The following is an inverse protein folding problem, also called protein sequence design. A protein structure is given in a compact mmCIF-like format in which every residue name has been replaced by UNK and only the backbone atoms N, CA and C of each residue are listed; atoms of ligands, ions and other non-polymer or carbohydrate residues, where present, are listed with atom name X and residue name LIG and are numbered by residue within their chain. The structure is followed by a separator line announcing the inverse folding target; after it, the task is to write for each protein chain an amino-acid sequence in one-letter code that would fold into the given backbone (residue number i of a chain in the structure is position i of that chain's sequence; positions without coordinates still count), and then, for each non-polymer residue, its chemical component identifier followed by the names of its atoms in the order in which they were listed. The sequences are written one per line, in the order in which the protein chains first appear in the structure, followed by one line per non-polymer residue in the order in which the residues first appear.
data_IF_684872456965
#
_entry.id   IF_684872456965
#
_cell.length_a   1.000
_cell.length_b   1.000
_cell.length_c   1.000
_cell.angle_alpha   90.00
_cell.angle_beta   90.00
_cell.angle_gamma   90.00
#
_symmetry.space_group_name_H-M   'P 1'
#
loop_
_entity.id
_entity.type
_entity.pdbx_description
1 polymer ?
#
# COMPACT_ATOMS: atom_id res chain seq x y z
N UNK A 1 1.04 -23.03 -13.36
CA UNK A 1 1.68 -21.90 -12.48
C UNK A 1 2.77 -21.46 -13.35
N UNK A 2 2.58 -20.17 -13.35
CA UNK A 2 4.08 -19.64 -14.36
C UNK A 2 4.05 -18.50 -13.64
N UNK A 3 5.36 -17.75 -13.73
CA UNK A 3 5.68 -16.54 -12.73
C UNK A 3 6.88 -15.56 -13.50
N UNK A 4 6.79 -14.57 -13.23
CA UNK A 4 8.31 -13.85 -13.60
C UNK A 4 8.69 -12.46 -13.34
N UNK A 5 9.86 -12.07 -13.49
CA UNK A 5 10.18 -10.61 -12.35
C UNK A 5 9.57 -9.54 -13.31
N UNK A 6 9.23 -8.42 -13.17
CA UNK A 6 9.13 -7.28 -13.45
C UNK A 6 9.74 -6.52 -13.21
N UNK A 7 10.42 -5.48 -14.23
CA UNK A 7 10.84 -4.20 -13.70
C UNK A 7 10.07 -3.16 -13.76
N UNK A 8 9.35 -2.10 -13.28
CA UNK A 8 8.38 -0.86 -13.18
C UNK A 8 9.81 0.56 -13.09
N UNK A 9 9.37 1.40 -14.01
CA UNK A 9 10.60 2.04 -14.24
C UNK A 9 9.29 3.53 -13.64
N UNK A 10 10.01 4.23 -12.88
CA UNK A 10 9.32 5.39 -12.26
C UNK A 10 9.04 6.62 -13.24
N UNK A 11 8.10 7.36 -13.46
CA UNK A 11 8.07 8.57 -14.07
C UNK A 11 9.21 9.85 -13.47
N UNK A 12 9.16 9.56 -12.18
CA UNK A 12 10.04 10.55 -11.24
C UNK A 12 11.13 9.42 -10.89
N UNK A 13 12.56 10.07 -10.01
CA UNK A 13 12.80 9.61 -8.90
C UNK A 13 12.34 9.49 -7.55
N UNK A 14 11.99 8.56 -7.19
CA UNK A 14 11.03 8.34 -5.74
C UNK A 14 12.18 8.39 -5.01
N UNK A 15 12.29 9.57 -3.89
CA UNK A 15 12.87 9.67 -2.91
C UNK A 15 12.28 9.95 -1.36
N UNK A 16 12.36 9.01 -0.73
CA UNK A 16 12.02 9.09 0.87
C UNK A 16 13.36 9.15 1.95
N UNK A 17 12.76 9.10 3.00
CA UNK A 17 13.93 9.24 3.96
C UNK A 17 14.98 7.86 3.99
N UNK A 18 14.85 6.76 3.32
CA UNK A 18 15.75 5.50 3.14
C UNK A 18 16.81 5.56 2.04
N UNK A 19 16.08 6.50 0.97
CA UNK A 19 16.98 6.76 -0.11
C UNK A 19 16.44 7.23 -1.68
N UNK A 20 16.97 7.05 -2.53
CA UNK A 20 16.39 7.52 -3.89
C UNK A 20 16.50 6.39 -4.95
N UNK A 21 14.96 5.66 -5.76
CA UNK A 21 15.40 4.94 -6.52
C UNK A 21 14.09 5.10 -8.05
N UNK A 22 15.42 5.02 -9.16
CA UNK A 22 14.22 5.43 -10.17
C UNK A 22 13.54 3.99 -10.68
N UNK A 23 13.69 3.18 -10.58
CA UNK A 23 13.88 1.78 -10.52
C UNK A 23 12.52 0.70 -9.37
N UNK A 24 11.89 -0.17 -9.72
CA UNK A 24 11.18 -1.24 -8.86
C UNK A 24 10.71 -2.37 -9.33
N UNK A 25 11.09 -3.08 -8.54
CA UNK A 25 11.23 -5.14 -9.31
C UNK A 25 9.98 -5.83 -8.29
N UNK A 26 8.99 -6.46 -9.42
CA UNK A 26 8.08 -7.10 -8.75
C UNK A 26 7.84 -8.37 -9.36
N UNK A 27 7.56 -9.42 -8.95
CA UNK A 27 6.97 -10.78 -9.28
C UNK A 27 5.48 -10.47 -9.47
N UNK A 28 5.38 -10.80 -10.85
CA UNK A 28 3.96 -11.55 -11.54
C UNK A 28 3.68 -12.74 -11.12
N UNK A 29 2.37 -13.34 -10.71
CA UNK A 29 2.32 -15.09 -10.96
C UNK A 29 0.48 -14.78 -11.56
N UNK A 30 0.74 -15.98 -12.75
CA UNK A 30 -0.79 -16.54 -13.32
C UNK A 30 -0.16 -17.87 -13.14
N UNK A 31 -1.38 -18.02 -12.32
CA UNK A 31 -2.11 -19.15 -11.81
C UNK A 31 -4.23 -19.92 -12.64
N UNK A 32 -4.19 -20.21 -13.17
CA UNK A 32 -5.46 -20.57 -13.59
C UNK A 32 -6.37 -20.29 -13.97
N UNK A 33 -5.63 -18.77 -14.93
CA UNK A 33 -6.75 -17.82 -15.28
C UNK A 33 -6.57 -16.56 -14.43
N UNK A 34 -5.95 -16.72 -13.44
CA UNK A 34 -5.90 -15.49 -12.43
C UNK A 34 -4.62 -14.79 -12.25
N UNK A 35 -4.53 -13.85 -11.61
CA UNK A 35 -2.51 -12.98 -11.77
C UNK A 35 -2.80 -12.45 -10.20
N UNK A 36 -1.67 -12.44 -9.59
CA UNK A 36 -0.99 -11.82 -8.71
C UNK A 36 0.39 -11.30 -8.92
N UNK A 37 0.62 -10.64 -7.63
CA UNK A 37 1.79 -9.88 -7.66
C UNK A 37 2.52 -9.84 -6.07
N UNK A 38 3.79 -9.26 -6.39
CA UNK A 38 4.91 -9.37 -4.87
C UNK A 38 5.88 -8.19 -5.00
N UNK A 39 5.69 -6.79 -4.56
CA UNK A 39 6.33 -5.98 -4.95
C UNK A 39 7.66 -6.87 -4.27
N UNK A 40 8.70 -6.18 -4.74
CA UNK A 40 10.19 -6.19 -3.85
C UNK A 40 10.38 -5.06 -3.42
N UNK A 41 10.23 -5.05 -1.61
CA UNK A 41 10.61 -3.91 -0.88
C UNK A 41 11.73 -3.70 0.08
N UNK A 42 12.44 -3.50 -0.07
CA UNK A 42 14.07 -3.46 0.74
C UNK A 42 13.35 -3.66 2.34
N UNK A 43 13.08 -2.76 3.03
CA UNK A 43 12.51 -3.21 4.22
C UNK A 43 12.18 -4.36 4.95
N UNK A 44 11.23 -4.82 3.57
CA UNK A 44 10.65 -6.36 4.12
C UNK A 44 11.47 -7.47 4.69
N UNK A 45 12.94 -7.43 3.54
CA UNK A 45 14.22 -8.00 3.45
C UNK A 45 13.62 -9.78 2.37
N UNK A 46 13.20 -9.27 1.71
CA UNK A 46 12.70 -10.61 0.69
C UNK A 46 12.69 -10.45 -0.79
N UNK A 47 13.92 -10.92 -1.45
CA UNK A 47 14.23 -11.03 -2.50
C UNK A 47 13.32 -11.83 -3.61
N UNK A 48 13.16 -11.04 -4.76
CA UNK A 48 12.49 -11.96 -5.81
C UNK A 48 13.16 -13.40 -5.87
N UNK A 49 14.07 -13.56 -5.79
CA UNK A 49 15.03 -14.63 -5.74
C UNK A 49 14.37 -16.16 -4.72
N UNK A 50 13.97 -15.50 -3.24
CA UNK A 50 13.40 -16.15 -2.71
C UNK A 50 12.22 -16.59 -2.27
N UNK A 51 11.31 -14.97 -3.13
CA UNK A 51 9.50 -15.35 -3.65
C UNK A 51 9.72 -16.88 -4.19
N UNK A 52 10.78 -16.42 -5.73
CA UNK A 52 10.15 -17.52 -6.57
C UNK A 52 10.77 -19.24 -5.85
N UNK A 53 11.58 -19.20 -5.05
CA UNK A 53 11.80 -20.05 -5.04
C UNK A 53 10.44 -20.84 -3.96
N UNK A 54 10.25 -19.98 -2.64
CA UNK A 54 8.61 -19.97 -1.99
C UNK A 54 7.81 -20.73 -3.31
N UNK A 55 7.25 -19.85 -4.15
CA UNK A 55 6.21 -20.67 -5.14
C UNK A 55 6.42 -21.65 -6.21
N UNK A 56 7.79 -22.04 -6.41
CA UNK A 56 8.20 -23.16 -6.86
C UNK A 56 8.08 -24.35 -6.00
N UNK A 57 8.52 -24.34 -4.74
CA UNK A 57 8.44 -25.29 -3.74
C UNK A 57 6.99 -25.40 -3.72
N UNK A 58 6.25 -24.47 -3.11
CA UNK A 58 4.47 -25.01 -3.17
C UNK A 58 4.07 -25.72 -4.38
N UNK A 59 4.42 -24.95 -5.95
CA UNK A 59 4.23 -25.82 -7.34
C UNK A 59 4.68 -27.19 -6.96
N UNK A 60 5.66 -27.90 -6.67
CA UNK A 60 5.78 -29.13 -6.82
C UNK A 60 5.28 -29.70 -5.64
N UNK A 61 5.15 -29.45 -4.26
CA UNK A 61 4.74 -30.05 -3.35
C UNK A 61 3.06 -30.40 -3.68
N UNK A 62 2.29 -29.28 -4.49
CA UNK A 62 1.34 -29.84 -5.03
C UNK A 62 1.24 -30.54 -6.25
N UNK A 63 2.06 -31.07 -7.10
CA UNK A 63 2.26 -32.39 -7.86
C UNK A 63 2.41 -33.36 -7.54
N UNK A 64 2.77 -33.42 -6.17
CA UNK A 64 2.85 -34.93 -5.47
C UNK A 64 2.25 -35.36 -4.53
N UNK A 65 0.82 -34.00 -4.19
CA UNK A 65 -0.40 -34.16 -3.42
C UNK A 65 -1.66 -33.71 -3.82
N UNK A 66 -1.71 -33.92 -4.92
CA UNK A 66 -3.07 -33.27 -6.10
C UNK A 66 -4.07 -33.52 -5.54
N UNK A 67 -4.68 -32.41 -4.85
CA UNK A 67 -6.53 -32.34 -4.14
C UNK A 67 -6.95 -31.66 -5.00
N UNK A 68 -8.34 -32.27 -5.67
CA UNK A 68 -9.22 -31.68 -6.17
C UNK A 68 -9.44 -30.02 -5.11
N UNK A 69 -9.29 -29.07 -6.10
CA UNK A 69 -10.06 -27.70 -6.29
C UNK A 69 -8.96 -27.02 -5.25
N UNK A 70 -8.98 -25.31 -5.39
CA UNK A 70 -8.19 -24.33 -4.48
C UNK A 70 -8.95 -23.90 -3.18
N UNK A 71 -8.32 -24.40 -2.28
CA UNK A 71 -8.43 -24.01 -0.54
C UNK A 71 -7.36 -22.18 -0.59
N UNK A 72 -7.76 -21.11 -0.21
CA UNK A 72 -7.06 -19.97 0.07
C UNK A 72 -6.34 -19.82 1.46
N UNK A 73 -6.41 -21.25 1.62
CA UNK A 73 -6.33 -21.28 3.23
C UNK A 73 -5.03 -22.22 3.50
N UNK A 74 -4.63 -22.70 1.87
CA UNK A 74 -3.40 -23.46 2.05
C UNK A 74 -2.63 -22.41 1.71
N UNK A 75 -2.28 -21.12 1.72
CA UNK A 75 -1.22 -19.94 1.39
C UNK A 75 -0.67 -19.36 2.53
N UNK A 76 -1.12 -20.04 3.72
CA UNK A 76 -0.85 -19.70 5.12
C UNK A 76 0.64 -20.44 5.14
N UNK A 77 1.17 -21.79 5.19
CA UNK A 77 2.11 -22.81 4.85
C UNK A 77 3.19 -22.31 4.28
N UNK A 78 3.25 -21.35 3.17
CA UNK A 78 4.41 -20.79 2.70
C UNK A 78 5.15 -19.69 3.64
N UNK A 79 6.44 -19.76 3.85
CA UNK A 79 7.28 -18.72 4.41
C UNK A 79 7.69 -17.94 4.19
N UNK A 80 7.26 -17.38 2.93
CA UNK A 80 7.71 -16.61 2.12
C UNK A 80 6.19 -15.41 2.15
N UNK A 81 6.04 -14.26 2.87
CA UNK A 81 5.09 -13.22 2.79
C UNK A 81 4.81 -12.81 1.25
N UNK A 82 5.70 -12.37 0.69
CA UNK A 82 5.70 -12.09 -0.93
C UNK A 82 5.46 -13.12 -1.46
N UNK A 83 5.46 -13.97 -1.57
CA UNK A 83 4.92 -15.36 -2.33
C UNK A 83 3.62 -15.96 -2.04
N UNK A 84 3.35 -15.51 -0.24
CA UNK A 84 1.73 -15.21 -0.02
C UNK A 84 0.78 -14.91 -0.60
N UNK A 85 1.24 -13.18 -0.91
CA UNK A 85 0.37 -12.00 -1.58
C UNK A 85 -0.07 -12.65 -2.88
N UNK A 86 1.04 -13.16 -3.87
CA UNK A 86 1.09 -13.28 -5.30
C UNK A 86 0.04 -14.41 -5.52
N UNK A 87 -0.03 -15.33 -4.30
CA UNK A 87 -0.47 -16.31 -4.90
C UNK A 87 -2.19 -16.15 -4.08
N UNK A 88 -2.24 -15.52 -3.09
CA UNK A 88 -3.39 -15.23 -2.53
C UNK A 88 -4.44 -14.44 -3.73
N UNK A 89 -3.66 -13.41 -4.15
CA UNK A 89 -4.47 -12.52 -5.06
C UNK A 89 -4.21 -13.27 -6.27
N UNK A 90 -3.67 -14.66 -7.21
CA UNK A 90 -4.28 -15.22 -8.20
C UNK A 90 -5.12 -16.02 -7.44
N UNK A 91 -5.03 -16.56 -6.80
CA UNK A 91 -6.24 -17.55 -6.07
C UNK A 91 -7.71 -17.21 -6.11
N UNK A 92 -7.63 -15.81 -5.86
CA UNK A 92 -8.76 -14.95 -6.15
C UNK A 92 -9.43 -14.40 -6.96
N UNK A 93 -8.51 -13.87 -7.42
CA UNK A 93 -8.55 -13.59 -8.83
C UNK A 93 -8.96 -14.50 -9.96
N UNK A 94 -8.84 -15.99 -10.07
CA UNK A 94 -9.31 -16.78 -10.95
C UNK A 94 -10.36 -17.70 -10.07
N UNK A 95 -10.40 -17.31 -9.14
CA UNK A 95 -12.12 -17.78 -8.39
C UNK A 95 -12.99 -16.83 -8.86
N UNK A 96 -12.90 -15.69 -8.23
CA UNK A 96 -13.71 -14.46 -9.25
C UNK A 96 -14.13 -14.34 -10.55
N UNK A 97 -13.08 -14.55 -11.52
CA UNK A 97 -13.05 -15.05 -12.93
C UNK A 97 -14.11 -16.18 -13.54
N UNK A 98 -13.93 -16.93 -12.39
CA UNK A 98 -14.42 -18.94 -13.12
C UNK A 98 -16.02 -18.35 -12.78
N UNK A 99 -16.47 -17.48 -11.38
CA UNK A 99 -17.93 -17.36 -10.93
C UNK A 99 -18.23 -15.93 -12.00
N UNK A 100 -17.38 -15.55 -12.80
CA UNK A 100 -17.83 -14.37 -13.65
C UNK A 100 -18.11 -13.11 -12.72
N UNK A 101 -17.93 -13.02 -11.64
CA UNK A 101 -18.18 -11.96 -10.36
C UNK A 101 -16.85 -10.88 -10.20
N UNK A 102 -17.10 -9.86 -9.90
CA UNK A 102 -15.54 -8.91 -9.66
C UNK A 102 -15.14 -9.36 -8.12
N UNK A 103 -14.17 -9.17 -8.11
CA UNK A 103 -13.46 -9.41 -6.40
C UNK A 103 -14.34 -8.74 -5.40
N UNK A 104 -14.43 -7.90 -5.31
CA UNK A 104 -15.68 -6.97 -4.20
C UNK A 104 -16.62 -7.95 -3.57
N UNK A 105 -16.87 -8.36 -4.48
CA UNK A 105 -18.46 -8.94 -5.00
C UNK A 105 -18.16 -10.50 -3.96
N UNK A 106 -16.99 -11.03 -4.13
CA UNK A 106 -16.24 -12.25 -4.37
C UNK A 106 -15.89 -12.38 -2.28
N UNK A 107 -15.31 -11.28 -1.91
CA UNK A 107 -14.98 -10.64 -0.71
C UNK A 107 -15.93 -9.75 0.23
N UNK A 108 -17.67 -10.37 0.05
CA UNK A 108 -18.68 -10.06 0.39
C UNK A 108 -18.84 -8.63 0.81
N UNK A 109 -18.54 -7.84 0.04
CA UNK A 109 -18.37 -6.42 -0.33
C UNK A 109 -20.26 -5.86 -0.92
N UNK A 110 -21.02 -5.23 -0.25
CA UNK A 110 -22.25 -5.34 -1.08
C UNK A 110 -22.34 -4.18 -2.30
N UNK A 111 -21.62 -3.25 -2.09
CA UNK A 111 -21.91 -1.91 -2.67
C UNK A 111 -20.35 -1.15 -3.14
N UNK A 112 -20.55 -1.04 -4.66
CA UNK A 112 -18.90 0.02 -4.80
C UNK A 112 -19.10 1.39 -4.58
N UNK A 113 -18.66 2.00 -3.87
CA UNK A 113 -19.23 2.79 -3.64
C UNK A 113 -17.88 3.88 -3.79
N UNK A 114 -17.81 5.53 -3.91
CA UNK A 114 -16.36 6.59 -4.32
C UNK A 114 -15.30 6.12 -3.61
N UNK A 115 -14.60 5.68 -4.02
CA UNK A 115 -12.95 5.50 -3.37
C UNK A 115 -11.94 6.71 -3.66
N UNK A 116 -11.59 7.52 -3.30
CA UNK A 116 -10.60 8.84 -3.24
C UNK A 116 -9.41 8.36 -2.98
N UNK A 117 -8.44 8.44 -3.56
CA UNK A 117 -7.06 8.44 -3.30
C UNK A 117 -6.02 9.62 -2.92
N UNK A 118 -5.09 9.46 -2.31
CA UNK A 118 -4.34 10.21 -2.27
C UNK A 118 -3.17 10.41 -3.27
N UNK A 119 -2.34 11.41 -3.95
CA UNK A 119 -1.31 11.77 -5.15
C UNK A 119 -0.14 11.89 -4.32
N UNK A 120 0.69 11.31 -4.45
CA UNK A 120 2.19 11.24 -3.70
C UNK A 120 3.01 12.27 -4.09
N UNK A 121 3.76 12.71 -3.37
CA UNK A 121 4.70 14.03 -3.95
C UNK A 121 5.85 13.67 -2.90
N UNK A 122 7.00 12.63 -3.67
CA UNK A 122 8.27 12.44 -3.15
C UNK A 122 9.17 13.83 -2.61
N UNK A 123 10.16 13.54 -1.85
CA UNK A 123 10.66 14.32 -1.38
C UNK A 123 11.51 15.02 -1.86
N UNK A 124 11.99 16.48 -2.18
CA UNK A 124 12.46 17.26 -2.82
C UNK A 124 12.81 18.83 -2.23
N UNK A 125 13.42 19.37 -2.38
CA UNK A 125 12.87 21.06 -1.81
C UNK A 125 11.84 21.79 -1.91
N UNK A 126 11.79 22.46 -0.96
CA UNK A 126 10.52 23.31 -0.79
C UNK A 126 9.75 23.81 -2.45
N UNK A 127 10.36 24.22 -3.42
CA UNK A 127 9.87 25.02 -3.96
C UNK A 127 9.77 23.71 -5.08
N UNK A 128 10.17 22.68 -5.50
CA UNK A 128 10.27 22.17 -6.22
C UNK A 128 9.00 20.81 -5.62
N UNK A 129 8.70 20.65 -4.86
CA UNK A 129 7.47 19.60 -3.77
C UNK A 129 6.36 20.64 -4.10
N UNK A 130 6.13 22.13 -3.95
CA UNK A 130 4.97 23.14 -4.17
C UNK A 130 5.05 23.10 -5.66
N UNK A 131 5.84 22.64 -6.58
CA UNK A 131 5.62 22.94 -8.21
C UNK A 131 4.93 21.53 -8.88
N UNK A 132 5.32 20.49 -8.36
CA UNK A 132 4.64 19.40 -8.14
C UNK A 132 3.19 19.84 -7.79
N UNK A 133 3.74 19.72 -6.64
CA UNK A 133 1.89 19.85 -5.85
C UNK A 133 0.72 20.51 -6.93
N UNK A 134 1.34 21.92 -7.12
CA UNK A 134 0.56 22.61 -8.26
C UNK A 134 0.40 21.91 -9.58
N UNK A 135 1.25 20.84 -9.53
CA UNK A 135 0.63 20.30 -11.25
C UNK A 135 -0.21 18.89 -10.93
N UNK A 136 0.22 18.62 -9.95
CA UNK A 136 -1.14 17.15 -10.30
C UNK A 136 -2.34 17.81 -9.72
N UNK A 137 -3.07 18.97 -9.30
CA UNK A 137 -4.29 18.93 -9.15
C UNK A 137 -5.08 17.53 -8.61
N UNK A 138 -4.73 17.58 -7.45
CA UNK A 138 -5.15 16.59 -6.58
C UNK A 138 -6.05 17.06 -5.61
N UNK A 139 -7.44 16.49 -5.09
CA UNK A 139 -7.68 17.19 -3.96
C UNK A 139 -7.19 16.58 -2.60
N UNK A 140 -6.37 15.22 -2.72
CA UNK A 140 -5.80 14.90 -1.81
C UNK A 140 -4.46 15.10 -2.20
N UNK A 141 -3.57 14.79 -1.56
CA UNK A 141 -1.86 14.96 -1.02
C UNK A 141 -1.41 14.58 -0.24
N UNK A 142 -0.38 13.45 -0.31
CA UNK A 142 0.40 12.81 0.34
C UNK A 142 1.92 13.30 -0.06
N UNK A 143 2.47 13.72 0.85
CA UNK A 143 3.88 14.40 1.21
C UNK A 143 5.04 12.99 1.64
N UNK A 144 6.13 12.84 1.23
CA UNK A 144 7.06 12.18 1.34
C UNK A 144 7.74 13.25 2.60
N UNK A 145 8.08 12.48 3.82
CA UNK A 145 8.64 13.60 4.70
C UNK A 145 10.14 12.83 5.74
N UNK A 146 10.74 13.25 5.97
CA UNK A 146 11.94 12.78 6.88
C UNK A 146 12.97 13.01 6.19
N UNK A 147 13.36 14.92 5.69
CA UNK A 147 14.43 16.04 5.57
C UNK A 147 14.59 16.82 6.47
N UNK A 148 15.19 17.29 6.19
CA UNK A 148 16.36 18.47 6.97
C UNK A 148 15.25 19.68 7.10
N UNK A 149 13.97 20.02 5.52
CA UNK A 149 13.33 20.69 5.48
C UNK A 149 11.75 20.52 5.68
N UNK A 150 11.56 20.01 6.57
CA UNK A 150 10.18 19.40 6.09
C UNK A 150 8.96 20.53 6.56
N UNK A 151 9.38 21.18 7.04
CA UNK A 151 8.05 22.07 7.89
C UNK A 151 8.27 23.30 6.75
N UNK A 152 9.34 23.82 6.12
CA UNK A 152 9.60 24.37 5.02
C UNK A 152 8.42 24.23 3.65
N UNK A 153 9.06 22.68 3.37
CA UNK A 153 8.02 21.78 2.22
C UNK A 153 6.76 21.71 2.75
N UNK A 154 5.81 21.57 3.56
CA UNK A 154 4.80 21.38 4.05
C UNK A 154 4.12 23.08 3.84
N UNK A 155 4.68 24.39 4.29
CA UNK A 155 4.85 25.60 3.93
C UNK A 155 4.62 25.83 2.49
N UNK A 156 5.14 25.43 1.85
CA UNK A 156 5.66 25.52 0.97
C UNK A 156 4.56 25.45 -0.54
N UNK A 157 3.72 23.98 0.01
CA UNK A 157 3.21 23.13 -0.85
C UNK A 157 1.59 23.96 0.25
N UNK A 158 1.61 23.80 0.76
CA UNK A 158 0.07 25.01 1.64
C UNK A 158 0.00 25.87 0.62
N UNK A 159 1.18 26.28 0.75
CA UNK A 159 0.97 27.84 -0.18
C UNK A 159 0.38 28.23 -1.41
N UNK A 160 0.62 26.63 -1.97
CA UNK A 160 0.37 26.79 -3.42
C UNK A 160 -1.38 25.69 -3.84
N UNK A 161 -2.09 25.42 -2.52
CA UNK A 161 -3.19 24.74 -2.51
C UNK A 161 -3.87 24.25 -1.27
N UNK A 162 -4.91 23.99 -1.46
CA UNK A 162 -6.08 24.10 -0.43
C UNK A 162 -6.63 22.45 -0.31
N UNK A 163 -5.90 21.08 -0.97
CA UNK A 163 -5.84 20.19 -0.99
C UNK A 163 -5.92 19.48 0.54
N UNK A 164 -6.08 18.64 0.66
CA UNK A 164 -6.09 17.69 2.13
C UNK A 164 -4.29 17.27 1.85
N UNK A 165 -3.60 17.64 2.88
CA UNK A 165 -2.46 17.16 3.44
C UNK A 165 -2.32 15.35 3.99
N UNK A 166 -2.02 14.46 3.61
CA UNK A 166 -1.18 13.72 4.55
C UNK A 166 0.50 13.75 4.60
N UNK A 167 0.94 13.24 5.61
CA UNK A 167 2.23 13.47 5.92
C UNK A 167 2.94 12.12 5.94
N UNK A 168 3.47 11.70 5.39
CA UNK A 168 4.42 10.45 5.34
C UNK A 168 6.23 10.46 5.92
N UNK A 169 6.10 10.25 6.67
CA UNK A 169 7.73 10.13 7.40
C UNK A 169 8.73 8.62 7.02
N UNK A 170 7.65 7.89 6.97
CA UNK A 170 8.20 6.19 6.57
C UNK A 170 9.49 6.03 7.85
N UNK A 171 9.15 6.62 9.05
CA UNK A 171 10.30 6.69 9.58
C UNK A 171 11.22 6.89 9.83
N UNK A 172 11.43 8.30 9.47
CA UNK A 172 12.09 9.02 9.09
C UNK A 172 12.73 10.37 10.91
N UNK A 173 11.92 10.46 11.35
CA UNK A 173 12.12 11.29 12.74
C UNK A 173 12.55 10.57 13.75
N UNK A 174 13.37 11.31 14.80
CA UNK A 174 13.45 10.56 15.80
C UNK A 174 12.63 11.36 17.04
N UNK A 175 12.12 10.77 18.42
CA UNK A 175 11.65 11.40 18.83
C UNK A 175 11.27 12.17 19.31
N UNK A 176 12.36 13.16 19.67
CA UNK A 176 12.05 14.59 19.47
C UNK A 176 12.48 15.47 18.09
N UNK A 177 12.31 15.04 17.27
CA UNK A 177 11.70 15.75 15.71
C UNK A 177 10.61 16.04 15.72
N UNK A 178 10.26 14.35 15.87
CA UNK A 178 8.77 14.38 15.94
C UNK A 178 8.09 15.22 16.76
N UNK A 179 8.18 15.13 17.91
CA UNK A 179 7.91 16.05 18.97
C UNK A 179 7.63 17.56 19.08
N UNK A 180 9.04 17.74 18.13
CA UNK A 180 9.28 19.05 17.92
C UNK A 180 8.22 19.79 16.37
N UNK A 181 8.39 18.83 15.56
CA UNK A 181 7.85 19.06 14.28
C UNK A 181 6.18 19.27 14.11
N UNK A 182 5.30 18.09 15.10
CA UNK A 182 4.37 17.88 14.88
C UNK A 182 3.57 18.56 15.17
N UNK A 183 3.60 19.05 16.03
CA UNK A 183 2.40 20.47 16.75
C UNK A 183 2.57 21.98 15.67
N UNK A 184 3.77 22.25 15.10
CA UNK A 184 4.04 22.95 14.32
C UNK A 184 3.39 22.81 12.71
N UNK A 185 3.77 21.66 12.16
CA UNK A 185 2.80 21.40 10.96
C UNK A 185 1.44 21.18 11.47
N UNK A 186 0.79 20.68 12.57
CA UNK A 186 -0.94 20.80 12.62
C UNK A 186 -1.27 22.47 11.95
N UNK A 187 -0.66 23.10 12.31
CA UNK A 187 -1.16 25.04 11.95
C UNK A 187 -1.41 24.49 9.97
N UNK A 188 -0.95 23.51 9.35
CA UNK A 188 -1.78 23.73 7.90
C UNK A 188 -2.33 22.38 7.93
N UNK A 189 -2.96 22.36 9.11
CA UNK A 189 -4.04 21.21 8.60
C UNK A 189 -4.14 20.34 7.97
N UNK A 190 -3.16 19.52 8.50
CA UNK A 190 -2.60 18.15 8.40
C UNK A 190 -3.43 17.02 8.84
N UNK A 191 -4.13 16.50 7.90
CA UNK A 191 -5.11 15.70 7.62
C UNK A 191 -4.59 14.03 8.86
N UNK A 192 -3.54 13.81 8.75
CA UNK A 192 -2.69 12.60 8.86
C UNK A 192 -1.12 13.18 9.56
N UNK A 193 -0.52 12.26 10.16
CA UNK A 193 0.70 11.62 10.01
C UNK A 193 1.07 10.14 10.18
N UNK A 194 1.37 9.31 8.82
CA UNK A 194 2.04 8.14 8.64
C UNK A 194 3.75 7.80 8.85
N UNK A 195 3.50 7.07 9.80
CA UNK A 195 4.80 6.50 9.98
C UNK A 195 6.19 7.79 10.82
N UNK A 196 5.57 8.44 11.56
CA UNK A 196 6.44 9.05 11.90
C UNK A 196 8.46 8.61 13.13
N UNK A 197 8.04 7.31 12.99
CA UNK A 197 8.98 6.71 13.91
C UNK A 197 9.52 5.81 13.06
N UNK A 198 11.19 5.35 13.17
CA UNK A 198 11.45 4.03 13.05
C UNK A 198 10.55 2.93 14.01
N UNK A 199 10.56 1.99 13.41
CA UNK A 199 9.69 0.62 13.45
C UNK A 199 10.37 -0.34 14.60
N UNK A 200 12.22 -0.16 14.66
CA UNK A 200 12.87 -0.35 15.84
C UNK A 200 12.25 0.65 16.84
N UNK A 201 11.68 1.56 16.72
CA UNK A 201 11.76 2.47 18.51
C UNK A 201 10.25 1.50 18.77
N UNK A 202 9.69 0.49 19.48
CA UNK A 202 8.91 0.08 19.66
C UNK A 202 8.02 0.11 20.89
N UNK A 203 8.93 1.63 21.50
CA UNK A 203 7.69 2.42 22.69
C UNK A 203 7.02 3.70 22.26
N UNK A 204 7.68 3.92 20.85
CA UNK A 204 8.02 5.27 20.19
C UNK A 204 6.52 5.56 19.81
N UNK A 205 5.96 4.89 19.53
CA UNK A 205 4.01 5.49 19.43
C UNK A 205 3.77 6.11 21.12
N UNK A 206 3.55 4.91 21.70
CA UNK A 206 3.25 5.17 23.06
C UNK A 206 3.82 6.50 23.66
N UNK A 207 5.15 6.84 23.37
CA UNK A 207 5.85 7.83 23.54
C UNK A 207 5.19 8.92 23.21
N UNK A 208 5.10 9.11 21.45
CA UNK A 208 4.34 9.98 20.41
C UNK A 208 2.69 10.42 21.09
N UNK A 209 1.97 9.49 21.74
CA UNK A 209 0.56 9.77 22.41
C UNK A 209 0.86 10.61 23.75
N UNK A 210 1.60 10.47 24.17
CA UNK A 210 1.86 10.63 25.88
C UNK A 210 2.06 12.45 25.53
N UNK A 211 2.73 12.74 24.57
CA UNK A 211 2.65 14.29 24.18
C UNK A 211 1.54 14.87 23.84
N UNK A 212 0.65 14.47 23.14
CA UNK A 212 -0.78 14.64 23.12
C UNK A 212 -0.23 15.87 21.75
N UNK A 213 0.29 15.11 21.01
CA UNK A 213 0.35 16.22 19.69
C UNK A 213 -0.14 16.92 18.54
N UNK A 214 -1.25 16.58 18.77
CA UNK A 214 -2.88 17.19 18.53
C UNK A 214 -3.07 17.12 16.97
N UNK A 215 -1.78 15.72 15.98
CA UNK A 215 -2.14 15.16 14.58
C UNK A 215 -2.24 13.97 14.88
N UNK A 216 -3.74 13.34 14.45
CA UNK A 216 -3.94 11.82 13.88
C UNK A 216 -2.71 11.01 13.36
N UNK A 217 -1.84 9.80 14.24
CA UNK A 217 -0.92 9.36 13.66
C UNK A 217 -1.38 7.67 13.18
N UNK A 218 -1.00 7.75 12.11
CA UNK A 218 -1.31 5.91 11.63
C UNK A 218 0.28 5.34 11.19
N UNK A 219 0.32 3.70 11.83
CA UNK A 219 0.92 3.19 11.53
C UNK A 219 1.23 2.20 10.17
N UNK A 220 2.42 2.23 9.69
CA UNK A 220 2.44 1.61 8.13
C UNK A 220 3.65 0.80 9.00
N UNK A 221 4.69 0.72 8.23
CA UNK A 221 6.32 -0.56 8.37
C UNK A 221 5.64 -1.23 9.88
N UNK A 222 5.28 -0.37 10.68
CA UNK A 222 4.86 -1.16 11.68
C UNK A 222 3.76 -2.42 11.78
N UNK A 223 3.17 -2.01 10.96
CA UNK A 223 1.75 -2.96 10.77
C UNK A 223 2.25 -4.30 9.53
N UNK A 224 2.28 -5.50 10.13
CA UNK A 224 2.69 -6.48 9.11
C UNK A 224 2.34 -7.93 9.87
N UNK A 225 1.18 -7.84 10.86
CA UNK A 225 1.06 -8.72 10.99
C UNK A 225 -0.78 -8.42 12.11
N UNK A 226 -1.63 -9.04 12.27
CA UNK A 226 -2.43 -9.01 12.96
C UNK A 226 -2.36 -8.50 14.69
N UNK A 227 -1.14 -9.68 15.01
CA UNK A 227 -0.92 -9.25 16.24
C UNK A 227 0.04 -7.83 16.03
N UNK A 228 0.78 -7.83 15.07
CA UNK A 228 0.63 -6.35 15.09
C UNK A 228 0.02 -5.12 15.40
N UNK A 229 -1.72 -4.98 14.86
CA UNK A 229 -2.72 -4.39 14.85
C UNK A 229 -3.11 -4.49 16.21
N UNK A 230 -3.05 -5.28 17.24
CA UNK A 230 -2.92 -5.66 18.73
C UNK A 230 -1.99 -4.53 19.32
N UNK A 231 -0.94 -4.42 19.47
CA UNK A 231 0.12 -3.99 19.48
C UNK A 231 0.01 -2.35 19.84
N UNK A 232 -0.55 -2.53 18.88
CA UNK A 232 -0.64 -0.59 18.51
C UNK A 232 -1.79 -0.25 18.85
N UNK A 233 -3.15 -0.68 18.93
CA UNK A 233 -4.24 -0.22 19.14
C UNK A 233 -4.33 0.85 19.78
N UNK A 234 -3.64 0.68 21.39
CA UNK A 234 -4.08 1.82 21.98
C UNK A 234 -3.30 3.26 21.86
N UNK A 235 -1.91 3.34 20.64
CA UNK A 235 -0.48 4.22 20.44
C UNK A 235 -0.84 4.99 19.70
N UNK A 236 -2.14 4.79 18.73
CA UNK A 236 -1.69 4.85 17.53
C UNK A 236 -3.49 5.13 16.81
N UNK A 237 -3.84 6.48 16.25
CA UNK A 237 -5.45 6.51 15.23
C UNK A 237 -5.94 5.93 14.55
N UNK A 238 -4.90 5.12 13.70
CA UNK A 238 -5.00 4.44 12.66
C UNK A 238 -3.98 3.50 12.14
N UNK A 239 -4.47 2.78 10.95
CA UNK A 239 -3.08 1.81 10.68
C UNK A 239 -3.49 2.32 8.98
N UNK A 240 -2.15 1.46 8.27
CA UNK A 240 -2.16 1.40 6.65
C UNK A 240 -2.02 0.56 6.58
N UNK A 241 -3.17 -0.21 5.36
CA UNK A 241 -2.95 -1.78 5.27
C UNK A 241 -2.41 -1.69 3.74
N UNK A 242 -1.63 -2.72 3.13
CA UNK A 242 -1.05 -3.13 2.14
C UNK A 242 -0.72 -4.90 2.02
N UNK A 243 -1.46 -4.84 0.92
CA UNK A 243 -1.47 -6.05 0.76
C UNK A 243 -0.01 -7.06 0.66
N UNK A 244 1.34 -6.37 0.28
CA UNK A 244 2.29 -7.05 -0.01
C UNK A 244 2.68 -7.56 1.58
N UNK A 245 3.20 -6.51 2.53
CA UNK A 245 2.82 -6.36 4.24
C UNK A 245 2.41 -8.08 4.88
N UNK A 246 0.60 -8.20 4.50
CA UNK A 246 0.09 -8.51 5.19
C UNK A 246 -0.34 -10.20 4.73
N UNK A 247 0.42 -10.08 3.21
CA UNK A 247 0.60 -11.81 2.81
C UNK A 247 -0.65 -11.80 2.02
N UNK A 248 -1.51 -11.13 1.47
CA UNK A 248 -2.72 -10.61 0.58
C UNK A 248 -3.93 -10.52 0.99
N UNK A 249 -4.82 -10.49 0.25
CA UNK A 249 -6.37 -10.26 0.58
C UNK A 249 -6.66 -10.57 1.34
N UNK A 250 -6.94 -11.84 1.64
CA UNK A 250 -7.42 -12.83 2.86
C UNK A 250 -7.22 -12.07 4.31
N UNK A 251 -5.57 -11.77 4.97
CA UNK A 251 -5.03 -11.30 5.73
C UNK A 251 -5.02 -10.18 5.62
N UNK A 252 -5.47 -9.32 4.52
CA UNK A 252 -5.17 -7.67 4.78
C UNK A 252 -7.39 -7.70 5.25
N UNK A 253 -8.12 -8.46 4.85
CA UNK A 253 -9.28 -8.21 4.94
C UNK A 253 -9.42 -8.07 6.40
N UNK A 254 -8.86 -9.66 7.23
CA UNK A 254 -8.93 -9.24 8.89
C UNK A 254 -8.39 -8.39 9.77
N UNK A 255 -7.35 -7.62 8.89
CA UNK A 255 -6.93 -6.78 9.76
C UNK A 255 -7.23 -5.41 9.66
N UNK A 256 -8.23 -5.29 8.72
CA UNK A 256 -9.21 -4.19 8.76
C UNK A 256 -10.22 -4.12 9.64
N UNK A 257 -10.97 -5.90 9.56
CA UNK A 257 -11.81 -6.05 10.65
C UNK A 257 -11.43 -5.96 12.34
N UNK A 258 -10.04 -6.39 12.07
CA UNK A 258 -9.17 -6.55 13.79
C UNK A 258 -9.34 -4.89 13.86
N UNK A 259 -8.74 -4.07 13.20
CA UNK A 259 -9.07 -2.27 13.40
C UNK A 259 -9.81 -2.01 13.50
N UNK A 260 -10.77 -1.60 13.07
CA UNK A 260 -12.25 -1.36 13.50
C UNK A 260 -12.74 -1.79 14.94
N UNK A 261 -12.86 -3.62 14.76
CA UNK A 261 -13.26 -3.83 16.38
C UNK A 261 -12.28 -3.35 17.33
N UNK A 262 -11.20 -2.65 17.07
CA UNK A 262 -10.26 -1.99 18.13
C UNK A 262 -10.79 -0.31 18.39
N UNK A 263 -11.47 0.52 16.97
CA UNK A 263 -11.67 1.51 16.70
C UNK A 263 -10.59 2.71 16.62
N UNK A 264 -9.86 1.24 15.74
CA UNK A 264 -9.04 1.84 14.93
C UNK A 264 -9.48 2.76 13.46
N UNK A 265 -9.14 3.96 12.61
CA UNK A 265 -9.35 4.06 11.37
C UNK A 265 -7.91 3.65 10.64
N UNK A 266 -8.88 3.17 9.08
CA UNK A 266 -8.04 2.25 8.13
C UNK A 266 -7.44 3.19 7.03
N UNK A 267 -6.56 2.48 6.26
CA UNK A 267 -6.02 3.37 5.27
C UNK A 267 -5.49 2.08 3.92
N UNK A 268 -6.17 2.47 2.80
CA UNK A 268 -5.76 0.84 2.28
C UNK A 268 -4.74 2.04 1.51
N UNK A 269 -2.84 0.91 1.91
CA UNK A 269 -2.27 1.68 0.85
C UNK A 269 -1.71 0.60 -0.57
N UNK A 270 -0.54 1.13 -0.86
CA UNK A 270 0.05 0.97 -1.99
C UNK A 270 1.58 0.56 -1.46
N UNK A 271 2.62 -0.21 -2.36
CA UNK A 271 3.52 0.05 -2.52
C UNK A 271 3.87 0.40 -4.02
N UNK A 272 5.16 0.72 -4.37
CA UNK A 272 5.20 1.17 -5.90
C UNK A 272 5.12 -0.59 -6.33
N UNK A 273 4.16 -0.92 -6.99
CA UNK A 273 3.66 -1.73 -7.63
C UNK A 273 2.52 -1.63 -8.28
N UNK A 274 2.89 -2.60 -9.83
CA UNK A 274 1.49 -2.55 -10.94
C UNK A 274 -0.20 -2.03 -10.56
N UNK A 275 -0.40 -1.71 -12.11
CA UNK A 275 -2.09 -1.51 -11.45
C UNK A 275 -2.57 -3.08 -10.70
N UNK A 276 -2.24 -4.33 -11.50
CA UNK A 276 -2.32 -5.90 -10.93
C UNK A 276 -2.67 -5.65 -9.22
N UNK A 277 -1.77 -5.41 -8.30
CA UNK A 277 -1.73 -5.34 -7.01
C UNK A 277 -2.49 -4.49 -6.55
N UNK A 278 -2.63 -2.96 -7.27
CA UNK A 278 -2.87 -1.65 -6.96
C UNK A 278 -4.64 -1.84 -6.89
N UNK A 279 -4.88 -2.05 -8.01
CA UNK A 279 -6.43 -3.04 -8.62
C UNK A 279 -7.02 -3.78 -7.67
N UNK A 280 -5.87 -4.52 -7.20
CA UNK A 280 -6.76 -5.95 -6.19
C UNK A 280 -7.11 -5.07 -4.59
N UNK A 281 -5.97 -4.32 -4.29
CA UNK A 281 -5.88 -3.52 -2.94
C UNK A 281 -7.23 -2.45 -2.71
N UNK A 282 -7.54 -1.95 -3.99
CA UNK A 282 -8.93 -1.32 -4.56
C UNK A 282 -10.18 -1.61 -3.96
N UNK A 283 -10.01 -3.00 -4.36
CA UNK A 283 -11.20 -3.94 -3.71
C UNK A 283 -11.82 -3.98 -2.17
N UNK A 284 -10.65 -3.61 -1.58
CA UNK A 284 -10.40 -3.72 -0.09
C UNK A 284 -10.62 -2.53 0.48
N UNK A 285 -10.02 -1.40 -0.42
CA UNK A 285 -10.12 0.20 -0.07
C UNK A 285 -11.62 0.39 0.06
N UNK A 286 -13.06 -0.55 -0.64
CA UNK A 286 -14.26 0.13 0.07
C UNK A 286 -14.33 -0.11 1.38
N UNK A 287 -13.83 -1.30 1.80
CA UNK A 287 -13.77 -1.28 3.67
C UNK A 287 -13.25 -0.15 4.15
N UNK A 288 -12.63 0.27 3.95
CA UNK A 288 -11.17 1.52 4.26
C UNK A 288 -11.94 3.00 4.72
N UNK A 289 -11.35 3.53 5.75
CA UNK A 289 -11.94 5.16 5.56
C UNK A 289 -11.02 5.99 4.88
N UNK A 290 -9.86 5.35 4.55
CA UNK A 290 -8.93 6.41 3.82
C UNK A 290 -8.49 5.45 2.41
N UNK A 291 -7.84 5.91 1.75
CA UNK A 291 -7.12 5.16 0.56
C UNK A 291 -5.51 6.27 0.14
N UNK A 292 -4.53 5.39 -0.08
CA UNK A 292 -3.44 5.46 -0.80
C UNK A 292 -3.27 4.78 -1.88
N UNK A 293 -3.81 4.98 -3.22
CA UNK A 293 -3.58 4.16 -4.42
C UNK A 293 -3.11 4.81 -5.52
N UNK A 294 -1.97 5.05 -5.86
CA UNK A 294 -1.60 6.16 -6.29
C UNK A 294 -0.29 5.65 -7.65
N UNK A 295 -0.11 4.38 -6.83
CA UNK A 295 1.41 3.67 -7.47
C UNK A 295 1.50 3.67 -9.10
N UNK A 296 -0.05 3.10 -9.70
CA UNK A 296 0.03 3.25 -11.02
C UNK A 296 0.12 4.50 -11.82
N UNK A 297 0.78 5.39 -11.51
CA UNK A 297 0.59 7.07 -11.41
C UNK A 297 1.66 7.49 -11.95
N UNK A 298 2.36 6.76 -11.09
CA UNK A 298 4.22 6.88 -10.74
C UNK A 298 5.20 5.91 -11.44
N UNK A 299 4.34 4.95 -12.66
CA UNK A 299 5.00 3.68 -13.18
C UNK A 299 5.16 4.50 -14.53
N UNK A 300 5.78 4.42 -15.40
CA UNK A 300 5.69 4.73 -16.82
C UNK A 300 5.91 3.36 -17.51
N UNK A 301 6.45 1.82 -17.61
CA UNK A 301 5.89 0.79 -17.74
C UNK A 301 4.84 -0.43 -17.39
N UNK A 302 3.80 0.13 -16.98
CA UNK A 302 2.70 -0.38 -16.15
C UNK A 302 2.65 -2.05 -17.16
N UNK A 303 2.75 -3.02 -16.50
CA UNK A 303 2.42 -4.49 -17.49
C UNK A 303 1.01 -4.58 -17.51
N UNK A 304 0.03 -3.85 -16.49
CA UNK A 304 -1.47 -4.01 -16.15
C UNK A 304 -1.80 -2.81 -16.68
N UNK A 305 -3.33 -2.96 -17.50
CA UNK A 305 -3.77 -1.90 -16.51
C UNK A 305 -5.28 -2.14 -16.03
N UNK A 306 -5.61 -1.26 -14.96
CA UNK A 306 -6.88 -1.68 -14.27
C UNK A 306 -7.41 -0.78 -13.65
N UNK A 307 -7.21 -0.04 -12.67
CA UNK A 307 -7.97 1.57 -12.17
C UNK A 307 -7.94 2.66 -13.18
N UNK A 308 -9.27 3.41 -13.18
CA UNK A 308 -8.94 4.73 -13.93
C UNK A 308 -9.07 5.67 -13.13
N UNK A 309 -8.67 6.48 -12.75
CA UNK A 309 -8.18 7.93 -12.14
C UNK A 309 -8.77 9.38 -12.42
N UNK A 310 -9.85 9.95 -12.12
CA UNK A 310 -10.33 11.49 -12.21
C UNK A 310 -10.17 12.23 -11.06
N UNK A 311 -9.04 12.59 -11.67
CA UNK A 311 -8.23 13.77 -9.87
C UNK A 311 -7.87 12.33 -8.89
N UNK A 312 -8.65 12.72 -7.66
CA UNK A 312 -8.10 12.14 -6.75
C UNK A 312 -9.33 10.43 -6.35
N UNK A 313 -10.65 11.12 -7.20
CA UNK A 313 -11.01 9.78 -7.73
C UNK A 313 -10.81 8.50 -8.13
N UNK A 314 -10.77 7.38 -7.52
CA UNK A 314 -10.39 5.89 -8.16
C UNK A 314 -11.44 5.02 -8.15
N UNK A 315 -11.83 4.46 -9.88
CA UNK A 315 -12.85 3.83 -9.98
C UNK A 315 -12.27 2.09 -10.62
N UNK A 316 -12.90 1.82 -10.16
CA UNK A 316 -12.52 -0.15 -9.98
C UNK A 316 -12.54 -0.03 -11.62
N UNK A 317 -12.07 -0.83 -12.23
CA UNK A 317 -12.64 -1.50 -13.84
C UNK A 317 -14.18 -2.74 -13.74
N UNK A 318 -14.88 -2.63 -14.46
CA UNK A 318 -15.87 -3.22 -14.77
C UNK A 318 -15.51 -4.95 -15.11
N UNK A 319 -15.66 -5.68 -14.85
CA UNK A 319 -15.54 -6.98 -14.88
C UNK A 319 -15.54 -7.95 -13.87
N UNK A 320 -14.92 -9.63 -14.20
CA UNK A 320 -14.79 -10.41 -13.28
C UNK A 320 -12.90 -10.30 -12.82
N UNK A 321 -12.88 -11.00 -11.87
CA UNK A 321 -12.24 -10.98 -11.07
C UNK A 321 -11.17 -9.49 -10.65
N UNK A 322 -10.06 -9.83 -10.28
CA UNK A 322 -9.52 -8.09 -10.09
C UNK A 322 -9.54 -7.09 -11.30
N UNK A 323 -10.13 -7.19 -12.33
CA UNK A 323 -10.19 -6.38 -13.26
C UNK A 323 -9.25 -6.16 -13.80
N UNK A 324 -8.15 -6.68 -13.57
CA UNK A 324 -6.56 -5.50 -14.42
C UNK A 324 -6.79 -6.91 -15.22
N UNK A 325 -5.78 -6.37 -16.21
CA UNK A 325 -5.72 -7.15 -17.72
C UNK A 325 -4.04 -6.71 -17.86
N UNK A 326 -3.22 -7.87 -18.46
CA UNK A 326 -2.11 -7.45 -19.07
C UNK A 326 -2.29 -6.50 -19.76
N UNK A 327 -1.25 -5.87 -20.52
CA UNK A 327 -0.66 -4.67 -21.87
C UNK A 327 -0.09 -6.29 -22.40
N UNK A 328 -0.55 -5.93 -23.89
CA UNK A 328 -0.25 -6.28 -24.92
C UNK A 328 1.52 -5.50 -25.24
N UNK A 329 2.79 -6.46 -25.34
CA UNK A 329 3.44 -6.07 -25.18
C UNK A 329 3.71 -5.26 -26.51
N UNK A 330 4.61 -4.27 -26.66
CA UNK A 330 5.06 -3.42 -27.81
C UNK A 330 6.43 -4.60 -28.37
#
# INVERSE_FOLDING_TARGET
MHFRVERLELVNPWRIAHGVSTERTTVILERDGGYGEAAIVPYLGESSAEILAALSSFASNRLEHPRAGYRVDEVDGIASRGAQCALDLALHDAEARARGEPLWKILGINAVTHIETSFTIAMDTPDEMARRAREANASILKLKMGGVDDEACVEAVRGVTNATLRLDANGGWSREEAARLLPRLARFKIELVEQPLSVADGEGFAWLRAQQIGVPIFADESVSTLEGVDSLAQNVDGIVIKLRKLGGLRQAHAAIERARSLGLRTMMGCMIESSLAVTAAAHLALLCDLADLDAPLLIRNDPFSGLTYRGSAVLLPPGAGIGAVPREGD
#
